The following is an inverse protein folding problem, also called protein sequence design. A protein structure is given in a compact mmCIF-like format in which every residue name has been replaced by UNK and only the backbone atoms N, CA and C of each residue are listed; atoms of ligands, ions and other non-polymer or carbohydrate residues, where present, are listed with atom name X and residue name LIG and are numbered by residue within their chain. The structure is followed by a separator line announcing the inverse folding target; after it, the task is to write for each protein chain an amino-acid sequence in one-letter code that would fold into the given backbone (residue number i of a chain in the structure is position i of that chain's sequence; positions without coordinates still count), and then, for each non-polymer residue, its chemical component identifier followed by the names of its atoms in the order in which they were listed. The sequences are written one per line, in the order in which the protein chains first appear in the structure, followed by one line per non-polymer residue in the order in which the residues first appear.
data_IF_274860010886
#
_entry.id   IF_274860010886
#
_cell.length_a   1.000
_cell.length_b   1.000
_cell.length_c   1.000
_cell.angle_alpha   90.00
_cell.angle_beta   90.00
_cell.angle_gamma   90.00
#
_symmetry.space_group_name_H-M   'P 1'
#
loop_
_entity.id
_entity.type
_entity.pdbx_description
1 polymer ?
#
# COMPACT_ATOMS: atom_id res chain seq x y z
N UNK A 1 41.17 23.04 32.82
CA UNK A 1 39.43 22.86 32.18
C UNK A 1 38.88 22.15 33.60
N UNK A 2 37.23 23.14 33.32
CA UNK A 2 36.53 23.07 34.68
C UNK A 2 36.17 21.97 34.58
N UNK A 3 36.05 21.25 35.48
CA UNK A 3 35.13 19.65 36.27
C UNK A 3 34.17 19.33 35.48
N UNK A 4 33.46 20.20 35.49
CA UNK A 4 31.89 20.82 34.81
C UNK A 4 31.95 20.97 33.53
N UNK A 5 32.94 21.03 32.75
CA UNK A 5 32.51 21.19 31.47
C UNK A 5 32.96 19.64 30.74
N UNK A 6 33.56 18.87 31.43
CA UNK A 6 34.16 17.39 31.69
C UNK A 6 33.30 16.70 31.94
N UNK A 7 32.21 16.72 32.42
CA UNK A 7 30.68 16.12 32.86
C UNK A 7 29.89 16.53 31.90
N UNK A 8 29.99 17.65 31.74
CA UNK A 8 28.99 17.65 30.41
C UNK A 8 29.29 17.29 29.15
N UNK A 9 30.93 16.89 28.67
CA UNK A 9 30.82 16.41 27.38
C UNK A 9 30.77 15.00 27.51
N UNK A 10 30.69 14.60 28.50
CA UNK A 10 30.76 13.15 28.96
C UNK A 10 29.30 12.61 28.50
N UNK A 11 28.20 13.59 29.07
CA UNK A 11 27.23 13.14 29.33
C UNK A 11 26.43 13.58 27.44
N UNK A 12 27.08 14.41 27.17
CA UNK A 12 26.38 14.67 25.54
C UNK A 12 26.82 13.67 25.14
N UNK A 13 27.96 12.87 24.95
CA UNK A 13 28.45 11.90 24.44
C UNK A 13 27.46 10.70 24.36
N UNK A 14 27.39 9.82 25.79
CA UNK A 14 26.73 8.91 25.56
C UNK A 14 24.70 9.27 25.57
N UNK A 15 24.71 10.81 25.27
CA UNK A 15 23.04 10.72 24.69
C UNK A 15 23.09 10.96 22.83
N UNK A 16 24.20 11.24 22.24
CA UNK A 16 24.49 11.15 21.25
C UNK A 16 25.12 9.94 20.54
N UNK A 17 25.18 8.43 21.54
CA UNK A 17 25.43 7.44 21.01
C UNK A 17 24.53 6.69 20.70
N UNK A 18 23.28 6.85 21.72
CA UNK A 18 21.79 6.02 21.98
C UNK A 18 20.86 6.70 21.10
N UNK A 19 21.06 7.50 20.03
CA UNK A 19 20.09 8.31 18.66
C UNK A 19 19.78 7.01 18.46
N UNK A 20 18.17 6.90 18.55
CA UNK A 20 17.38 5.74 18.14
C UNK A 20 17.42 5.99 16.10
N UNK A 21 17.73 4.93 15.36
CA UNK A 21 17.89 4.96 14.25
C UNK A 21 15.71 5.29 13.93
N UNK A 22 15.75 6.58 13.67
CA UNK A 22 14.17 6.72 13.30
C UNK A 22 13.85 5.69 11.66
N UNK A 23 13.48 4.66 11.49
CA UNK A 23 13.14 4.05 10.34
C UNK A 23 11.62 4.81 10.13
N UNK A 24 11.84 6.27 9.45
CA UNK A 24 10.56 6.56 9.71
C UNK A 24 9.76 5.23 8.30
N UNK A 25 8.91 4.61 8.47
CA UNK A 25 8.27 4.05 7.54
C UNK A 25 7.60 5.12 6.50
N UNK A 26 8.36 5.59 5.37
CA UNK A 26 7.64 6.41 4.50
C UNK A 26 7.29 5.48 3.73
N UNK A 27 5.70 5.83 3.69
CA UNK A 27 4.66 5.39 2.64
C UNK A 27 5.00 5.77 1.69
N UNK A 28 5.33 5.06 0.79
CA UNK A 28 5.59 5.72 -1.01
C UNK A 28 4.56 4.48 -1.87
N UNK A 29 4.48 5.50 -2.96
CA UNK A 29 3.67 4.92 -3.72
C UNK A 29 3.96 4.42 -4.78
N UNK A 30 3.64 3.87 -5.81
CA UNK A 30 4.49 3.77 -7.21
C UNK A 30 3.31 5.52 -8.73
N UNK A 31 4.23 6.34 -8.99
CA UNK A 31 4.35 7.32 -9.47
C UNK A 31 4.11 6.57 -11.00
N UNK A 32 3.40 6.50 -12.27
CA UNK A 32 3.83 6.96 -13.42
C UNK A 32 2.75 6.67 -14.21
N UNK A 33 2.51 7.12 -15.44
CA UNK A 33 1.85 6.56 -16.09
C UNK A 33 1.70 6.20 -18.15
N UNK A 34 1.31 5.29 -18.36
CA UNK A 34 1.37 4.88 -19.66
C UNK A 34 -0.01 4.19 -20.09
N UNK A 35 -0.06 4.38 -21.72
CA UNK A 35 -0.72 3.80 -22.25
C UNK A 35 -0.28 2.94 -22.82
N UNK A 36 -0.99 1.14 -23.32
CA UNK A 36 -1.32 -0.22 -23.42
C UNK A 36 0.01 -0.87 -22.79
N UNK A 37 -0.26 -2.45 -22.79
CA UNK A 37 1.07 -3.45 -22.55
C UNK A 37 2.38 -2.97 -22.26
N UNK A 38 2.72 -1.81 -23.10
CA UNK A 38 4.31 -2.22 -23.69
C UNK A 38 4.61 -0.46 -22.65
N UNK A 39 3.92 -0.56 -21.99
CA UNK A 39 4.28 1.20 -20.67
C UNK A 39 4.61 0.61 -19.81
N UNK A 40 5.46 1.07 -19.31
CA UNK A 40 6.22 0.82 -17.74
C UNK A 40 5.19 1.05 -16.54
N UNK A 41 3.35 1.62 -17.09
CA UNK A 41 2.86 1.74 -15.79
C UNK A 41 1.63 0.37 -16.27
N UNK A 42 2.09 -0.40 -17.03
CA UNK A 42 0.89 -1.71 -17.07
C UNK A 42 0.40 -2.28 -15.82
N UNK A 43 -0.45 -3.16 -16.41
CA UNK A 43 -1.62 -4.40 -15.24
C UNK A 43 -1.50 -5.44 -16.55
N UNK A 44 -1.34 -6.43 -15.62
CA UNK A 44 -0.63 -6.68 -14.11
C UNK A 44 0.58 -5.60 -14.15
N UNK A 45 1.18 -5.23 -12.92
CA UNK A 45 2.59 -4.40 -12.60
C UNK A 45 3.39 -6.00 -12.25
N UNK A 46 4.32 -5.60 -12.56
CA UNK A 46 5.98 -6.49 -12.62
C UNK A 46 6.88 -6.08 -11.93
N UNK A 47 7.18 -4.56 -11.69
CA UNK A 47 8.30 -3.83 -10.73
C UNK A 47 8.10 -3.84 -9.67
N UNK A 48 9.47 -4.25 -8.61
CA UNK A 48 9.38 -4.13 -7.71
C UNK A 48 9.86 -2.59 -7.05
N UNK A 49 10.16 -2.73 -5.78
CA UNK A 49 10.81 -1.48 -5.02
C UNK A 49 12.11 -0.94 -5.83
N UNK A 50 12.94 -1.92 -5.75
CA UNK A 50 14.26 -1.59 -6.45
C UNK A 50 14.53 -1.76 -7.97
N UNK A 51 13.46 -2.03 -8.59
CA UNK A 51 13.94 -1.92 -10.02
C UNK A 51 13.00 -0.22 -10.42
N UNK A 52 12.61 0.34 -9.58
CA UNK A 52 12.26 1.66 -10.05
C UNK A 52 13.17 2.62 -10.42
N UNK A 53 14.17 2.30 -10.10
CA UNK A 53 15.60 3.40 -10.30
C UNK A 53 15.51 3.28 -11.48
N UNK A 54 15.60 1.85 -12.48
CA UNK A 54 16.21 1.48 -13.60
C UNK A 54 15.01 1.10 -15.06
N UNK A 55 13.73 1.86 -14.31
CA UNK A 55 12.73 1.73 -15.62
C UNK A 55 12.18 3.22 -15.83
N UNK A 56 12.62 4.16 -16.60
CA UNK A 56 12.47 4.85 -17.43
C UNK A 56 10.69 5.35 -17.18
N UNK A 57 10.36 6.43 -16.84
CA UNK A 57 8.50 6.78 -15.95
C UNK A 57 8.11 5.88 -15.26
N UNK A 58 8.92 5.06 -14.56
CA UNK A 58 8.30 5.20 -13.07
C UNK A 58 8.98 5.43 -11.58
N UNK A 59 8.60 5.98 -11.19
CA UNK A 59 9.26 6.48 -10.00
C UNK A 59 8.01 5.94 -8.47
N UNK A 60 8.96 5.70 -7.20
CA UNK A 60 8.57 5.45 -6.12
C UNK A 60 8.55 6.62 -5.23
N UNK A 61 7.39 7.22 -5.15
CA UNK A 61 7.29 8.83 -4.27
C UNK A 61 6.80 8.58 -2.83
N UNK A 62 7.00 9.62 -1.91
CA UNK A 62 7.20 9.39 -0.90
C UNK A 62 5.66 10.40 -1.06
N UNK A 63 4.70 9.30 0.17
CA UNK A 63 3.23 10.16 0.22
C UNK A 63 2.53 10.42 1.55
N UNK A 64 2.94 12.16 1.72
CA UNK A 64 2.33 12.39 2.86
C UNK A 64 1.21 11.68 3.99
N UNK A 65 0.09 11.40 2.97
CA UNK A 65 -1.28 10.99 3.24
C UNK A 65 -0.84 9.55 3.42
N UNK A 66 -0.59 8.95 3.21
CA UNK A 66 -0.66 7.09 3.56
C UNK A 66 -0.78 6.97 2.64
N UNK A 67 -1.52 7.50 1.30
CA UNK A 67 -2.63 6.60 0.07
C UNK A 67 -2.30 7.13 -0.97
N UNK A 68 -2.28 5.61 -1.58
CA UNK A 68 -1.94 5.79 -3.34
C UNK A 68 -3.58 5.26 -4.38
N UNK A 69 -3.42 5.49 -5.45
CA UNK A 69 -4.30 5.88 -6.04
C UNK A 69 -3.88 4.91 -7.05
N UNK A 70 -4.87 3.53 -7.87
CA UNK A 70 -4.44 3.62 -9.35
C UNK A 70 -5.83 3.75 -9.95
N UNK A 71 -5.25 4.25 -11.38
CA UNK A 71 -6.43 4.49 -12.24
C UNK A 71 -6.45 3.94 -13.33
N UNK A 72 -7.26 3.49 -13.80
CA UNK A 72 -7.84 2.91 -15.25
C UNK A 72 -8.90 3.83 -15.94
N UNK A 73 -8.33 4.42 -17.22
CA UNK A 73 -9.31 4.99 -18.05
C UNK A 73 -9.69 3.91 -19.52
N UNK A 74 -10.55 4.01 -19.56
CA UNK A 74 -10.95 2.69 -20.61
C UNK A 74 -11.89 1.77 -20.55
N UNK A 75 -12.55 1.46 -19.46
CA UNK A 75 -12.57 0.60 -18.45
C UNK A 75 -14.53 0.72 -18.39
N UNK A 76 -15.03 -0.27 -18.77
CA UNK A 76 -16.69 -0.47 -18.87
C UNK A 76 -17.26 -1.18 -20.05
N UNK A 77 -18.47 -1.46 -19.43
CA UNK A 77 -19.29 -2.33 -21.04
C UNK A 77 -19.28 -1.18 -22.40
N UNK A 78 -18.85 -0.15 -22.23
CA UNK A 78 -19.11 0.79 -23.45
C UNK A 78 -18.05 1.50 -23.77
N UNK A 79 -17.06 0.80 -23.69
CA UNK A 79 -15.28 1.05 -23.99
C UNK A 79 -15.33 0.19 -25.31
N UNK A 80 -15.63 1.16 -26.82
CA UNK A 80 -15.25 0.31 -28.14
C UNK A 80 -14.26 0.28 -28.49
N UNK A 81 -13.32 0.63 -27.96
CA UNK A 81 -11.95 0.78 -28.60
C UNK A 81 -11.09 0.65 -27.03
N UNK A 82 -10.10 -0.38 -27.07
CA UNK A 82 -8.74 -0.89 -25.89
C UNK A 82 -8.01 0.10 -26.24
N UNK A 83 -7.53 0.39 -26.98
CA UNK A 83 -6.31 1.58 -27.68
C UNK A 83 -6.20 2.70 -27.18
N UNK A 84 -7.48 3.33 -26.41
CA UNK A 84 -7.00 4.11 -25.51
C UNK A 84 -7.15 4.04 -23.53
N UNK A 85 -6.97 2.59 -23.61
CA UNK A 85 -6.73 2.52 -22.55
C UNK A 85 -5.01 2.77 -21.74
N UNK A 86 -5.44 3.72 -21.31
CA UNK A 86 -4.24 4.73 -20.29
C UNK A 86 -4.08 4.20 -18.39
N UNK A 87 -3.73 3.83 -17.62
CA UNK A 87 -3.21 3.44 -16.66
C UNK A 87 -2.32 4.54 -15.76
N UNK A 88 -2.67 4.54 -14.63
CA UNK A 88 -1.88 6.11 -14.08
C UNK A 88 -1.37 5.58 -12.65
N UNK A 89 -0.79 5.29 -11.82
CA UNK A 89 -0.36 5.43 -10.68
C UNK A 89 0.17 6.59 -10.16
N UNK A 90 -0.36 7.16 -8.75
CA UNK A 90 -0.10 8.28 -7.94
C UNK A 90 0.22 8.39 -6.23
N UNK A 91 0.31 9.18 -5.91
CA UNK A 91 0.19 9.37 -4.68
C UNK A 91 -1.33 10.47 -5.06
N UNK A 92 -2.31 9.91 -3.89
CA UNK A 92 -3.36 11.05 -3.67
C UNK A 92 -3.03 11.65 -2.20
N UNK A 93 -4.11 13.08 -2.51
CA UNK A 93 -3.80 14.08 -1.53
C UNK A 93 -4.62 13.51 -0.04
N UNK A 94 -5.75 13.02 -0.46
CA UNK A 94 -6.80 12.66 0.74
C UNK A 94 -7.05 11.14 0.56
N UNK A 95 -7.32 10.41 1.40
CA UNK A 95 -8.04 9.11 1.28
C UNK A 95 -9.15 8.97 1.32
N UNK A 96 -10.21 7.86 0.94
CA UNK A 96 -11.19 7.83 1.10
C UNK A 96 -12.05 8.02 2.18
N UNK A 97 -13.50 8.60 2.36
CA UNK A 97 -13.67 9.09 3.88
C UNK A 97 -13.87 8.25 4.92
N UNK A 98 -14.21 6.33 4.56
CA UNK A 98 -14.25 5.77 6.03
C UNK A 98 -12.81 5.14 5.65
N UNK A 99 -11.64 5.56 5.16
CA UNK A 99 -10.46 5.04 5.41
C UNK A 99 -10.60 3.78 5.11
N UNK A 100 -10.92 2.94 4.08
CA UNK A 100 -10.82 1.65 3.46
C UNK A 100 -10.01 1.30 2.81
N UNK A 101 -9.61 0.32 1.99
CA UNK A 101 -8.85 0.22 0.84
C UNK A 101 -10.44 -0.45 0.12
N UNK A 102 -10.36 0.16 -1.45
CA UNK A 102 -11.34 -0.34 -2.31
C UNK A 102 -11.00 0.38 -3.99
N UNK A 103 -12.03 -0.46 -4.92
CA UNK A 103 -11.97 0.07 -5.95
C UNK A 103 -13.60 0.24 -6.73
N UNK A 104 -13.25 0.78 -7.57
CA UNK A 104 -14.90 1.59 -8.33
C UNK A 104 -14.81 2.00 -8.94
N UNK A 105 -16.01 2.10 -9.83
CA UNK A 105 -16.15 2.65 -11.34
C UNK A 105 -16.69 4.23 -10.88
N UNK A 106 -15.28 5.24 -11.08
CA UNK A 106 -16.08 6.61 -10.83
C UNK A 106 -15.40 7.60 -11.69
N UNK A 107 -16.15 8.75 -11.62
CA UNK A 107 -15.27 10.00 -12.34
C UNK A 107 -14.46 10.97 -11.52
N UNK A 108 -12.85 10.37 -12.42
CA UNK A 108 -11.75 11.15 -12.34
C UNK A 108 -11.42 12.10 -12.91
N UNK A 109 -11.47 13.47 -13.17
CA UNK A 109 -10.96 14.06 -13.68
C UNK A 109 -11.76 14.61 -15.18
N UNK A 110 -13.61 14.42 -15.12
CA UNK A 110 -14.28 14.41 -16.02
C UNK A 110 -14.35 13.02 -16.76
N UNK A 111 -13.46 12.09 -16.53
CA UNK A 111 -13.42 11.06 -17.40
C UNK A 111 -14.15 9.72 -16.50
N UNK A 112 -15.06 8.84 -17.09
CA UNK A 112 -15.16 7.38 -16.37
C UNK A 112 -13.47 6.61 -16.17
N UNK A 113 -13.98 6.17 -15.22
CA UNK A 113 -12.64 5.61 -14.64
C UNK A 113 -13.18 4.29 -13.47
N UNK A 114 -12.43 3.55 -13.69
CA UNK A 114 -11.60 2.78 -12.69
C UNK A 114 -10.54 2.93 -11.73
N UNK A 115 -10.75 2.76 -10.73
CA UNK A 115 -9.77 3.54 -9.64
C UNK A 115 -10.49 3.20 -8.38
N UNK A 116 -9.14 2.65 -8.06
CA UNK A 116 -8.09 1.49 -6.67
C UNK A 116 -7.79 2.93 -5.51
N UNK A 117 -7.88 2.99 -4.49
CA UNK A 117 -7.67 3.52 -3.04
C UNK A 117 -6.93 2.49 -2.54
N UNK A 118 -5.78 2.61 -2.08
CA UNK A 118 -5.19 1.76 -1.01
C UNK A 118 -4.00 2.01 -0.24
N UNK A 119 -3.97 2.09 1.30
CA UNK A 119 -3.13 2.51 2.22
C UNK A 119 -2.12 1.28 2.55
N UNK A 120 -0.63 1.68 2.44
CA UNK A 120 0.32 1.32 2.93
C UNK A 120 1.73 1.95 1.76
N UNK A 121 2.78 1.24 2.04
CA UNK A 121 4.28 1.42 1.48
C UNK A 121 3.90 0.40 -0.36
N UNK A 122 3.91 1.56 -1.30
CA UNK A 122 3.85 0.62 -2.70
C UNK A 122 2.73 -0.26 -3.24
N UNK A 123 1.51 0.18 -2.18
CA UNK A 123 0.49 -0.77 -1.81
C UNK A 123 -0.38 -0.87 -3.68
N UNK A 124 -0.68 0.09 -4.51
CA UNK A 124 -1.18 0.40 -5.34
C UNK A 124 -0.05 -0.13 -7.06
N UNK A 125 1.02 -1.01 -6.38
CA UNK A 125 1.44 -1.69 -7.61
C UNK A 125 0.72 -3.24 -7.34
N UNK A 126 -0.04 -3.93 -6.23
CA UNK A 126 -0.72 -4.77 -6.18
C UNK A 126 -2.06 -5.52 -7.58
N UNK A 127 -1.83 -6.68 -8.48
CA UNK A 127 -2.39 -6.91 -9.67
C UNK A 127 -4.40 -7.36 -8.67
N UNK A 128 -4.48 -7.44 -7.70
CA UNK A 128 -5.47 -7.73 -6.80
C UNK A 128 -6.28 -6.79 -6.87
N UNK A 129 -7.41 -7.15 -7.55
CA UNK A 129 -8.67 -6.28 -7.08
C UNK A 129 -8.57 -6.67 -6.03
N UNK A 130 -8.73 -5.64 -5.43
CA UNK A 130 -9.30 -5.46 -3.50
C UNK A 130 -10.36 -5.75 -3.03
N UNK A 131 -10.51 -7.18 -3.62
CA UNK A 131 -11.82 -7.68 -2.94
C UNK A 131 -11.55 -8.02 -1.71
N UNK A 132 -11.63 -7.58 -1.00
CA UNK A 132 -12.17 -7.83 1.14
C UNK A 132 -12.40 -9.56 0.49
N UNK A 133 -10.95 -10.16 0.66
CA UNK A 133 -11.21 -11.83 1.49
C UNK A 133 -11.57 -11.16 2.79
N UNK A 134 -12.99 -11.13 2.79
CA UNK A 134 -13.46 -11.52 4.86
C UNK A 134 -12.65 -12.46 5.27
N UNK A 135 -11.88 -12.22 6.04
CA UNK A 135 -11.32 -13.28 7.01
C UNK A 135 -12.68 -13.46 7.73
N UNK A 136 -13.32 -14.47 7.41
CA UNK A 136 -14.68 -14.45 8.46
C UNK A 136 -13.67 -16.04 8.63
N UNK A 137 -14.17 -17.01 9.79
CA UNK A 137 -13.20 -16.32 10.99
C UNK A 137 -12.29 -17.69 11.88
N UNK A 138 -10.88 -17.58 12.15
CA UNK A 138 -10.59 -17.88 12.78
C UNK A 138 -11.27 -18.71 14.52
N UNK A 139 -12.52 -18.47 14.66
CA UNK A 139 -13.39 -18.46 15.38
C UNK A 139 -14.39 -19.89 15.31
N UNK A 140 -13.92 -20.55 14.09
CA UNK A 140 -14.58 -21.55 14.01
C UNK A 140 -13.72 -23.28 14.40
N UNK A 141 -12.66 -22.89 14.37
CA UNK A 141 -11.88 -23.98 15.16
C UNK A 141 -11.87 -24.33 16.51
N UNK A 142 -11.98 -22.91 17.45
CA UNK A 142 -12.27 -23.33 18.86
C UNK A 142 -13.33 -23.52 19.31
N UNK A 143 -14.49 -23.69 18.90
CA UNK A 143 -16.08 -24.23 19.20
C UNK A 143 -15.81 -25.64 18.94
N UNK A 144 -14.74 -26.61 17.89
CA UNK A 144 -14.62 -27.86 17.24
C UNK A 144 -13.19 -28.47 18.25
N UNK A 145 -12.57 -27.55 18.92
CA UNK A 145 -11.87 -28.15 20.15
C UNK A 145 -12.57 -28.17 21.13
N UNK A 146 -13.23 -27.29 21.62
CA UNK A 146 -14.17 -27.53 23.01
C UNK A 146 -15.33 -28.21 22.79
N UNK A 147 -15.60 -28.73 21.53
CA UNK A 147 -16.73 -30.02 21.47
C UNK A 147 -15.99 -31.15 21.90
N UNK A 148 -14.61 -31.54 21.01
CA UNK A 148 -14.07 -32.40 21.10
C UNK A 148 -13.71 -32.78 22.75
N UNK A 149 -12.73 -31.44 23.58
CA UNK A 149 -12.94 -32.07 24.92
C UNK A 149 -13.52 -32.34 25.81
N UNK A 150 -15.13 -31.83 25.51
CA UNK A 150 -15.76 -32.30 26.40
C UNK A 150 -16.68 -33.72 25.96
N UNK A 151 -16.62 -34.21 25.17
CA UNK A 151 -16.53 -35.24 24.77
C UNK A 151 -16.09 -36.55 25.29
N UNK A 152 -14.66 -36.08 25.64
CA UNK A 152 -13.51 -36.83 25.95
C UNK A 152 -13.38 -37.20 27.34
N UNK A 153 -13.67 -35.89 28.00
CA UNK A 153 -14.46 -36.55 29.56
C UNK A 153 -15.12 -36.76 29.73
N UNK A 154 -16.13 -37.18 28.99
CA UNK A 154 -17.18 -38.07 29.38
C UNK A 154 -17.33 -39.95 29.31
N UNK A 155 -16.02 -40.05 28.94
CA UNK A 155 -15.98 -41.59 28.69
C UNK A 155 -14.63 -41.71 29.07
N UNK A 156 -14.03 -41.07 30.16
CA UNK A 156 -13.31 -41.47 31.45
C UNK A 156 -13.29 -41.52 32.64
#
# INVERSE_FOLDING_TARGET
MQPSVFILTVIFALIASNVPQINALLRRCYQCRSRGELGSCKDPFTFNATDVDSEPGLSAIPCASGWCGKVIEGGGPYAIDDYDRAIQRMCVQRGPDDNMDRCADTIYNYNKVYMCFCQGDLCNGSNDRWQHHQLLPLLSLSILVSTICNKVHMYL
#
